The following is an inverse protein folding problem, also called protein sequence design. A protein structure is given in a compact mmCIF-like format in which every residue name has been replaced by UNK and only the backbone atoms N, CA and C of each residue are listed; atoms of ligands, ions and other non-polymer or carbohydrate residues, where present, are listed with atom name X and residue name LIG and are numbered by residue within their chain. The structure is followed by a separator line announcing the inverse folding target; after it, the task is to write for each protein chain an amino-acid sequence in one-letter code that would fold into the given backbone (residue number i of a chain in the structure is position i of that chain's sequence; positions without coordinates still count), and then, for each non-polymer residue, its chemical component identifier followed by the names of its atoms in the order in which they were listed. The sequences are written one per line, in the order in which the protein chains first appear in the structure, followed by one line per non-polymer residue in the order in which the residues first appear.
data_IF_813860195138
#
_entry.id   IF_813860195138
#
_cell.length_a   1.000
_cell.length_b   1.000
_cell.length_c   1.000
_cell.angle_alpha   90.00
_cell.angle_beta   90.00
_cell.angle_gamma   90.00
#
_symmetry.space_group_name_H-M   'P 1'
#
loop_
_entity.id
_entity.type
_entity.pdbx_description
1 polymer ?
#
# COMPACT_ATOMS: atom_id res chain seq x y z
N UNK A 1 26.19 -24.07 13.24
CA UNK A 1 26.94 -22.22 12.22
C UNK A 1 25.31 -22.70 11.60
N UNK A 2 24.96 -21.40 11.62
CA UNK A 2 23.51 -21.20 10.89
C UNK A 2 23.69 -20.93 9.56
N UNK A 3 23.02 -22.31 8.94
CA UNK A 3 23.24 -22.04 7.26
C UNK A 3 22.84 -20.72 6.67
N UNK A 4 23.82 -20.16 5.67
CA UNK A 4 23.97 -19.27 4.86
C UNK A 4 22.59 -18.49 4.20
N UNK A 5 21.54 -19.77 3.98
CA UNK A 5 20.40 -19.55 3.63
C UNK A 5 19.30 -18.91 4.92
N UNK A 6 19.79 -19.66 6.08
CA UNK A 6 18.78 -19.09 7.19
C UNK A 6 18.71 -17.67 7.50
N UNK A 7 20.51 -17.06 7.32
CA UNK A 7 20.81 -15.85 6.95
C UNK A 7 20.27 -14.37 6.80
N UNK A 8 20.34 -15.16 4.97
CA UNK A 8 19.34 -14.31 3.97
C UNK A 8 18.15 -13.97 4.21
N UNK A 9 17.21 -15.62 4.56
CA UNK A 9 16.05 -15.03 4.90
C UNK A 9 15.85 -14.34 5.92
N UNK A 10 16.79 -14.52 7.26
CA UNK A 10 16.31 -13.80 8.31
C UNK A 10 16.44 -12.12 8.17
N UNK A 11 17.47 -12.24 7.51
CA UNK A 11 17.79 -10.44 7.23
C UNK A 11 16.73 -9.93 5.86
N UNK A 12 16.54 -10.91 4.95
CA UNK A 12 15.22 -9.89 4.39
C UNK A 12 14.23 -10.10 5.46
N UNK A 13 13.62 -11.10 5.99
CA UNK A 13 11.73 -10.50 7.07
C UNK A 13 12.81 -9.04 7.75
N UNK A 14 13.50 -9.17 8.04
CA UNK A 14 14.07 -8.49 9.56
C UNK A 14 13.97 -6.61 8.86
N UNK A 15 14.57 -6.94 7.11
CA UNK A 15 14.46 -5.49 6.63
C UNK A 15 12.84 -5.53 5.50
N UNK A 16 12.06 -6.08 5.72
CA UNK A 16 10.28 -6.51 5.12
C UNK A 16 10.06 -5.52 6.53
N UNK A 17 9.64 -6.52 7.29
CA UNK A 17 9.58 -6.08 8.81
C UNK A 17 9.49 -4.60 9.02
N UNK A 18 10.82 -4.19 9.17
CA UNK A 18 11.49 -3.26 9.57
C UNK A 18 10.91 -1.90 8.39
N UNK A 19 10.84 -2.21 7.61
CA UNK A 19 10.18 -1.19 6.22
C UNK A 19 8.58 -1.00 6.56
N UNK A 20 8.05 -2.15 6.69
CA UNK A 20 6.68 -2.37 6.96
C UNK A 20 6.23 -1.44 8.19
N UNK A 21 6.94 -1.80 9.69
CA UNK A 21 6.78 -0.71 10.78
C UNK A 21 6.71 0.75 10.30
N UNK A 22 8.53 0.96 9.98
CA UNK A 22 8.71 2.51 9.76
C UNK A 22 6.95 3.04 8.72
N UNK A 23 6.80 1.98 7.78
CA UNK A 23 5.63 2.83 7.25
C UNK A 23 4.31 3.04 7.86
N UNK A 24 4.07 1.84 8.57
CA UNK A 24 2.87 2.12 9.61
C UNK A 24 3.37 3.22 10.70
N UNK A 25 4.59 3.65 11.27
CA UNK A 25 5.05 4.18 12.48
C UNK A 25 4.85 5.58 11.60
N UNK A 26 5.22 6.02 10.19
CA UNK A 26 4.47 7.07 9.70
C UNK A 26 3.04 7.25 9.51
N UNK A 27 2.50 6.17 8.95
CA UNK A 27 1.26 6.05 9.26
C UNK A 27 0.71 6.69 10.28
N UNK A 28 1.04 5.98 11.59
CA UNK A 28 0.54 6.45 12.59
C UNK A 28 0.87 7.97 13.31
N UNK A 29 1.76 7.74 12.88
CA UNK A 29 2.63 9.69 13.30
C UNK A 29 1.84 11.00 12.88
N UNK A 30 1.65 10.76 11.47
CA UNK A 30 1.31 11.31 10.59
C UNK A 30 -0.36 11.39 10.51
N UNK A 31 -1.13 10.40 10.57
CA UNK A 31 -2.16 10.27 9.96
C UNK A 31 -2.96 9.84 11.64
N UNK A 32 -2.84 9.78 12.56
CA UNK A 32 -3.51 9.34 14.08
C UNK A 32 -4.04 10.76 14.56
N UNK A 33 -3.20 12.00 14.57
CA UNK A 33 -3.50 13.43 15.04
C UNK A 33 -4.25 13.96 14.17
N UNK A 34 -4.55 13.82 12.87
CA UNK A 34 -5.52 14.74 11.93
C UNK A 34 -6.61 14.30 11.07
N UNK A 35 -8.09 14.85 11.34
CA UNK A 35 -8.51 14.67 9.97
C UNK A 35 -8.98 15.12 8.80
N UNK A 36 -7.94 15.95 8.46
CA UNK A 36 -7.30 15.81 7.44
C UNK A 36 -5.75 15.26 6.73
N UNK A 37 -5.34 14.85 5.98
CA UNK A 37 -4.03 14.55 5.48
C UNK A 37 -2.96 15.95 5.94
N UNK A 38 -2.56 16.36 6.63
CA UNK A 38 -1.67 17.48 6.21
C UNK A 38 -0.19 17.40 6.56
N UNK A 39 0.77 17.45 5.54
CA UNK A 39 2.03 16.97 5.29
C UNK A 39 2.67 17.30 6.46
N UNK A 40 3.49 16.63 6.45
CA UNK A 40 4.41 16.18 7.45
C UNK A 40 6.31 17.21 6.76
N UNK A 41 6.15 17.61 5.58
CA UNK A 41 7.52 17.09 4.72
C UNK A 41 6.68 18.02 2.97
N UNK A 42 5.76 18.36 2.68
CA UNK A 42 5.83 19.06 1.34
C UNK A 42 5.31 17.99 0.54
N UNK A 43 4.99 16.04 0.84
CA UNK A 43 5.31 15.11 -0.34
C UNK A 43 3.71 14.50 0.46
N UNK A 44 2.81 14.25 -0.46
CA UNK A 44 1.21 13.73 -0.19
C UNK A 44 1.87 11.86 0.46
N UNK A 45 2.29 11.77 1.56
CA UNK A 45 1.70 10.58 1.87
C UNK A 45 1.15 9.43 2.09
N UNK A 46 1.41 8.47 1.31
CA UNK A 46 0.26 7.97 0.42
C UNK A 46 -0.26 8.38 -0.90
N UNK A 47 0.31 8.96 -1.71
CA UNK A 47 0.38 9.49 -3.26
C UNK A 47 -0.09 8.69 -4.05
N UNK A 48 0.62 7.56 -4.17
CA UNK A 48 0.15 6.52 -4.86
C UNK A 48 -0.89 5.46 -4.87
N UNK A 49 -1.42 5.43 -3.43
CA UNK A 49 -2.34 4.92 -2.76
C UNK A 49 -3.60 5.28 -2.84
N UNK A 50 -3.43 6.82 -3.15
CA UNK A 50 -4.52 7.69 -3.38
C UNK A 50 -5.32 7.66 -4.42
N UNK A 51 -4.14 7.58 -5.92
CA UNK A 51 -4.45 6.67 -7.05
C UNK A 51 -5.28 5.65 -7.19
N UNK A 52 -4.61 4.95 -6.57
CA UNK A 52 -5.17 3.39 -6.46
C UNK A 52 -6.84 3.62 -6.06
N UNK A 53 -6.61 4.30 -4.96
CA UNK A 53 -8.50 4.35 -3.79
C UNK A 53 -9.11 5.52 -4.77
N UNK A 54 -8.59 6.41 -5.54
CA UNK A 54 -9.81 7.05 -6.77
C UNK A 54 -10.05 5.98 -8.07
N UNK A 55 -9.18 5.34 -8.58
CA UNK A 55 -9.15 4.39 -9.54
C UNK A 55 -10.40 3.61 -9.35
N UNK A 56 -10.22 2.78 -8.45
CA UNK A 56 -11.21 1.63 -7.67
C UNK A 56 -12.73 2.55 -7.10
N UNK A 57 -12.50 3.98 -6.67
CA UNK A 57 -13.77 4.87 -6.51
C UNK A 57 -14.57 4.68 -8.23
N UNK A 58 -13.57 5.56 -8.88
CA UNK A 58 -14.31 5.87 -10.08
C UNK A 58 -14.40 4.28 -10.73
N UNK A 59 -14.16 3.16 -10.50
CA UNK A 59 -14.82 1.97 -11.44
C UNK A 59 -16.07 1.64 -11.13
N UNK A 60 -15.94 1.97 -9.54
CA UNK A 60 -17.73 1.70 -8.93
C UNK A 60 -18.39 2.63 -9.62
N UNK A 61 -18.07 4.26 -9.23
CA UNK A 61 -18.92 4.71 -9.05
C UNK A 61 -19.40 5.58 -10.46
N UNK A 62 -18.29 5.43 -11.55
CA UNK A 62 -17.92 6.45 -12.80
C UNK A 62 -17.46 5.78 -14.02
N UNK A 63 -17.32 4.70 -14.26
CA UNK A 63 -16.88 3.53 -14.81
C UNK A 63 -16.05 4.54 -16.23
N UNK A 64 -16.76 4.87 -17.05
CA UNK A 64 -16.38 5.45 -18.09
C UNK A 64 -15.77 7.08 -18.12
N UNK A 65 -15.52 7.37 -16.98
CA UNK A 65 -15.06 8.77 -16.88
C UNK A 65 -13.77 8.08 -15.68
N UNK A 66 -13.29 6.79 -15.52
CA UNK A 66 -12.37 6.16 -15.39
C UNK A 66 -10.76 6.83 -15.27
N UNK A 67 -10.46 7.49 -17.14
CA UNK A 67 -9.31 7.93 -17.03
C UNK A 67 -9.56 9.49 -17.53
N UNK A 68 -10.72 10.16 -16.87
CA UNK A 68 -10.75 11.82 -16.92
C UNK A 68 -10.12 12.09 -15.78
N UNK A 69 -8.90 12.96 -16.28
CA UNK A 69 -8.05 13.65 -15.10
C UNK A 69 -8.84 14.54 -14.39
N UNK A 70 -9.69 15.30 -15.39
CA UNK A 70 -9.79 16.58 -14.76
C UNK A 70 -10.75 16.29 -13.53
N UNK A 71 -11.68 14.80 -13.94
CA UNK A 71 -12.43 14.16 -12.82
C UNK A 71 -12.03 13.71 -11.80
N UNK A 72 -10.74 12.78 -12.34
CA UNK A 72 -9.90 12.43 -10.79
C UNK A 72 -9.92 13.23 -10.58
N UNK A 73 -9.00 14.60 -10.48
CA UNK A 73 -8.61 15.73 -10.02
C UNK A 73 -9.62 16.49 -8.88
N UNK A 74 -10.94 16.59 -9.59
CA UNK A 74 -12.19 17.05 -8.85
C UNK A 74 -12.32 16.13 -7.57
N UNK A 75 -12.84 15.05 -7.78
CA UNK A 75 -12.85 13.56 -7.15
C UNK A 75 -11.69 14.14 -6.07
N UNK A 76 -10.61 14.02 -6.51
CA UNK A 76 -9.37 13.92 -5.13
C UNK A 76 -9.27 15.14 -4.24
N UNK A 77 -10.26 16.80 -4.80
CA UNK A 77 -10.15 17.52 -4.27
C UNK A 77 -11.05 18.04 -3.42
N UNK A 78 -12.44 17.51 -3.70
CA UNK A 78 -13.57 17.07 -2.54
C UNK A 78 -13.02 16.05 -1.58
N UNK A 79 -12.28 15.16 -1.85
CA UNK A 79 -11.93 13.91 -1.27
C UNK A 79 -11.38 14.30 0.54
N UNK A 80 -10.29 15.16 0.20
CA UNK A 80 -8.76 15.52 0.80
C UNK A 80 -8.94 17.21 0.51
N UNK A 81 -9.15 17.92 0.36
CA UNK A 81 -8.99 19.66 -0.02
C UNK A 81 -8.04 19.61 -1.14
N UNK A 82 -7.88 21.16 -1.14
CA UNK A 82 -6.59 21.26 -2.34
C UNK A 82 -5.32 21.29 -2.06
N UNK A 83 -4.50 20.67 -2.92
CA UNK A 83 -2.86 20.35 -2.10
C UNK A 83 -2.27 21.52 -2.77
N UNK A 84 -1.65 22.10 -1.57
CA UNK A 84 -0.78 23.60 -1.84
C UNK A 84 0.38 23.19 -2.70
N UNK A 85 0.48 23.74 -3.38
CA UNK A 85 1.14 23.84 -5.15
C UNK A 85 3.00 23.59 -4.36
N UNK A 86 3.40 23.84 -3.58
CA UNK A 86 4.41 23.05 -2.97
C UNK A 86 4.61 21.81 -2.96
N UNK A 87 3.68 20.71 -3.11
CA UNK A 87 3.63 19.54 -2.69
C UNK A 87 3.59 19.10 -4.55
N UNK A 88 4.36 18.71 -4.55
CA UNK A 88 5.15 18.30 -6.48
C UNK A 88 4.19 16.85 -6.20
N UNK A 89 3.69 16.37 -7.07
CA UNK A 89 2.86 15.10 -7.48
C UNK A 89 1.79 14.62 -6.56
N UNK A 90 0.80 14.55 -6.69
CA UNK A 90 0.06 13.44 -7.01
C UNK A 90 -0.33 12.89 -8.27
N UNK A 91 -0.70 11.74 -8.08
CA UNK A 91 -0.66 10.16 -9.14
C UNK A 91 -2.09 10.62 -9.45
N UNK A 92 -2.33 10.66 -10.98
CA UNK A 92 -3.96 10.39 -11.77
C UNK A 92 -3.65 8.70 -11.78
N UNK A 93 -5.11 7.70 -11.60
CA UNK A 93 -4.82 6.58 -12.01
C UNK A 93 -4.60 6.78 -13.33
N UNK A 94 -3.45 5.86 -13.90
CA UNK A 94 -3.39 5.82 -15.04
C UNK A 94 -3.18 3.77 -15.58
N UNK A 95 -3.81 3.06 -14.73
CA UNK A 95 -3.46 1.82 -15.02
C UNK A 95 -4.55 1.43 -15.30
N UNK A 96 -4.32 -0.12 -16.10
CA UNK A 96 -5.53 -0.91 -16.80
C UNK A 96 -6.71 -0.92 -15.97
N UNK A 97 -8.01 -0.94 -16.39
CA UNK A 97 -8.92 -1.14 -15.58
C UNK A 97 -9.58 -2.72 -14.76
N UNK A 98 -8.46 -3.54 -15.16
CA UNK A 98 -8.63 -4.65 -14.02
C UNK A 98 -7.77 -4.22 -12.45
N UNK A 99 -7.10 -3.02 -12.55
CA UNK A 99 -6.36 -2.40 -11.38
C UNK A 99 -7.97 -1.94 -10.68
N UNK A 100 -8.47 -1.16 -11.15
CA UNK A 100 -9.34 -0.44 -10.61
C UNK A 100 -10.53 -1.23 -9.96
N UNK A 101 -10.81 -2.27 -11.00
CA UNK A 101 -11.79 -3.85 -10.26
C UNK A 101 -10.87 -4.42 -9.16
N UNK A 102 -9.49 -4.48 -9.01
CA UNK A 102 -8.90 -5.02 -7.54
C UNK A 102 -9.04 -4.23 -6.75
N UNK A 103 -8.86 -2.81 -7.08
CA UNK A 103 -9.22 -1.60 -6.09
C UNK A 103 -10.65 -1.07 -5.25
N UNK A 104 -11.48 -1.58 -6.16
CA UNK A 104 -12.45 -1.49 -6.43
C UNK A 104 -13.37 -2.16 -4.36
N UNK A 105 -13.25 -3.30 -3.76
CA UNK A 105 -13.38 -3.18 -2.71
C UNK A 105 -12.95 -2.64 -1.73
N UNK A 106 -11.37 -2.44 -1.99
CA UNK A 106 -11.03 -1.67 -0.90
C UNK A 106 -11.75 0.02 -0.59
N UNK A 107 -11.87 0.25 -1.91
CA UNK A 107 -12.41 1.86 -2.10
C UNK A 107 -13.87 2.09 -1.95
N UNK A 108 -14.39 0.74 -1.55
CA UNK A 108 -15.94 1.30 -0.88
C UNK A 108 -15.56 1.48 0.74
N UNK A 109 -14.49 1.51 1.45
CA UNK A 109 -14.00 2.13 2.81
C UNK A 109 -14.00 3.22 2.45
N UNK A 110 -14.18 3.86 3.63
CA UNK A 110 -13.59 5.14 3.95
C UNK A 110 -12.35 5.00 3.51
N UNK A 111 -11.60 6.16 3.19
CA UNK A 111 -10.31 6.59 2.37
C UNK A 111 -9.14 6.10 3.55
N UNK A 112 -9.19 6.37 5.09
CA UNK A 112 -8.39 6.30 5.96
C UNK A 112 -8.52 4.70 6.22
N UNK A 113 -9.34 4.07 6.38
CA UNK A 113 -9.90 2.62 6.73
C UNK A 113 -9.65 1.63 5.97
N UNK A 114 -9.93 2.32 4.46
CA UNK A 114 -8.89 1.59 3.19
C UNK A 114 -7.50 1.22 3.33
N UNK A 115 -7.10 2.78 3.20
CA UNK A 115 -5.06 2.32 3.53
C UNK A 115 -4.76 1.79 4.64
N UNK A 116 -5.32 1.61 5.75
CA UNK A 116 -5.13 0.66 7.05
C UNK A 116 -5.35 -1.06 6.45
N UNK A 117 -6.28 -0.79 6.03
CA UNK A 117 -6.57 -2.12 5.39
C UNK A 117 -5.89 -2.83 4.19
N UNK A 118 -5.62 -2.22 3.36
CA UNK A 118 -4.34 -2.45 2.70
C UNK A 118 -2.86 -2.72 3.52
N UNK A 119 -2.50 -1.45 4.40
CA UNK A 119 -1.36 -1.79 5.03
C UNK A 119 -1.34 -3.87 5.87
N UNK A 120 -2.38 -3.83 6.52
CA UNK A 120 -2.70 -4.96 7.45
C UNK A 120 -2.56 -5.87 6.49
N UNK A 121 -3.40 -5.88 5.03
CA UNK A 121 -3.81 -7.29 4.44
C UNK A 121 -1.94 -7.25 3.96
N UNK A 122 -1.14 -6.41 3.43
CA UNK A 122 -0.05 -6.19 2.33
C UNK A 122 1.27 -7.14 3.55
N UNK A 123 1.38 -6.51 4.74
CA UNK A 123 1.83 -7.17 5.97
C UNK A 123 1.53 -8.58 6.49
N UNK A 124 0.14 -8.54 6.69
CA UNK A 124 0.06 -10.72 6.22
C UNK A 124 -0.02 -11.00 5.53
N UNK A 125 0.43 -11.23 3.99
CA UNK A 125 0.90 -11.46 3.20
C UNK A 125 2.25 -11.73 3.20
N UNK A 126 2.77 -10.57 3.36
CA UNK A 126 4.14 -10.55 3.39
C UNK A 126 4.93 -11.66 4.45
N UNK A 127 4.27 -11.48 5.76
CA UNK A 127 4.69 -12.79 6.79
C UNK A 127 4.28 -14.28 6.93
N UNK A 128 2.75 -14.07 5.64
CA UNK A 128 2.51 -15.14 5.04
C UNK A 128 3.22 -15.98 4.18
N UNK A 129 4.25 -15.46 3.32
CA UNK A 129 4.77 -15.32 2.28
C UNK A 129 6.51 -16.31 3.04
N UNK A 130 6.93 -15.21 3.71
CA UNK A 130 8.00 -15.84 4.63
C UNK A 130 8.00 -16.95 5.86
N UNK A 131 6.80 -17.44 6.35
CA UNK A 131 5.99 -18.81 6.92
C UNK A 131 6.50 -19.33 5.74
N UNK A 132 5.67 -19.48 4.16
CA UNK A 132 5.73 -20.77 3.64
C UNK A 132 7.61 -20.50 3.08
N UNK A 133 8.24 -19.61 2.75
CA UNK A 133 9.73 -19.53 2.56
C UNK A 133 10.60 -20.67 3.57
N UNK A 134 9.98 -20.53 4.88
CA UNK A 134 11.06 -21.06 5.91
C UNK A 134 10.56 -22.46 6.13
N UNK A 135 9.38 -22.64 5.91
CA UNK A 135 9.25 -23.93 5.91
C UNK A 135 9.87 -24.66 4.80
N UNK A 136 10.07 -24.48 3.45
CA UNK A 136 10.67 -25.14 2.15
C UNK A 136 12.20 -25.24 2.90
N UNK A 137 12.34 -24.40 3.51
CA UNK A 137 14.22 -24.39 3.96
C UNK A 137 14.24 -25.85 5.14
N UNK A 138 13.25 -25.82 6.34
CA UNK A 138 13.41 -26.59 7.22
C UNK A 138 12.67 -28.56 6.26
N UNK A 139 12.24 -28.28 5.46
CA UNK A 139 12.24 -29.78 4.01
C UNK A 139 13.18 -30.60 4.28
N UNK A 140 14.26 -29.15 3.74
CA UNK A 140 15.35 -29.84 2.75
C UNK A 140 16.56 -29.93 3.94
N UNK A 141 16.46 -29.63 5.10
CA UNK A 141 17.27 -30.19 5.86
C UNK A 141 17.07 -31.89 6.36
N UNK A 142 16.28 -32.35 5.81
CA UNK A 142 15.71 -33.58 6.55
C UNK A 142 15.81 -34.70 5.51
N UNK A 143 16.05 -34.19 4.10
CA UNK A 143 16.31 -35.72 3.02
C UNK A 143 18.24 -35.16 2.56
N UNK A 144 19.25 -36.04 3.56
CA UNK A 144 20.09 -36.41 3.42
C UNK A 144 20.57 -36.71 1.73
N UNK A 145 21.40 -35.62 0.94
CA UNK A 145 21.25 -36.22 -0.49
C UNK A 145 22.52 -37.28 -0.40
N UNK A 146 21.77 -38.31 -1.53
CA UNK A 146 23.12 -40.08 -1.93
C UNK A 146 24.17 -39.27 -1.87
#
# INVERSE_FOLDING_TARGET
MLSRRLLLVALFTCVTLGFTILVAEQGIRNYLPSDAFPEANGVLFGGDYLAFYVGGRLFIEDRDRLYDLDYQEEYRTALLGPIPESVSSHLPFVYPPLVGALMAPFSKLPFRQSFWTWMVLGLGVSLFSLALIARTFRAHEIVPLP
#
